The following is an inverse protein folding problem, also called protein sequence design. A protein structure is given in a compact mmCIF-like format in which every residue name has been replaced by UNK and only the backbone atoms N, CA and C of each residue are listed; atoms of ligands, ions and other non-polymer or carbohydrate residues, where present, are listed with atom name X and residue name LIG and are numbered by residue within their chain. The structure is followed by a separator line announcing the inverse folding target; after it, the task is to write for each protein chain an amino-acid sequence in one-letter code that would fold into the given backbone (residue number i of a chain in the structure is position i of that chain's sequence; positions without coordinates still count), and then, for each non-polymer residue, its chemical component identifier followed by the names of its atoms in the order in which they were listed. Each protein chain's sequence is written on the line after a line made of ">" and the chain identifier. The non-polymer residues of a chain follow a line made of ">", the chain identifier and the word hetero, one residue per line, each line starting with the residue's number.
data_IF_164539550160
#
_entry.id   IF_164539550160
#
_cell.length_a   1.000
_cell.length_b   1.000
_cell.length_c   1.000
_cell.angle_alpha   90.00
_cell.angle_beta   90.00
_cell.angle_gamma   90.00
#
_symmetry.space_group_name_H-M   'P 1'
#
loop_
_entity.id
_entity.type
_entity.pdbx_description
1 polymer ?
#
# COMPACT_ATOMS: atom_id res chain seq x y z
N UNK A 1 -11.35 -6.34 15.63
CA UNK A 1 -11.43 -6.35 14.23
C UNK A 1 -10.77 -5.87 13.58
N UNK A 2 -10.12 -6.23 12.75
CA UNK A 2 -9.31 -5.28 11.71
C UNK A 2 -9.80 -5.09 10.13
N UNK A 3 -9.90 -3.73 9.71
CA UNK A 3 -10.76 -3.35 8.81
C UNK A 3 -9.66 -2.52 8.15
N UNK A 4 -9.78 -3.14 6.59
CA UNK A 4 -8.76 -1.73 5.59
C UNK A 4 -9.71 -1.54 4.73
N UNK A 5 -9.64 -0.23 4.46
CA UNK A 5 -10.27 0.58 3.30
C UNK A 5 -9.50 0.55 2.28
N UNK A 6 -9.78 -0.09 1.14
CA UNK A 6 -8.57 0.43 -0.23
C UNK A 6 -9.32 1.47 -0.86
N UNK A 7 -8.91 1.58 -2.69
CA UNK A 7 -9.19 2.17 -3.59
C UNK A 7 -9.21 3.59 -2.60
N UNK A 8 -8.17 4.17 -2.32
CA UNK A 8 -8.38 5.78 -1.71
C UNK A 8 -8.00 6.55 -2.60
N UNK A 9 -8.14 7.50 -3.55
CA UNK A 9 -7.13 8.00 -4.49
C UNK A 9 -7.12 9.65 -3.68
N UNK A 10 -7.65 9.90 -2.92
CA UNK A 10 -7.07 11.04 -2.29
C UNK A 10 -6.98 11.59 -0.62
N UNK A 11 -7.05 12.64 -0.17
CA UNK A 11 -6.18 12.49 1.20
C UNK A 11 -7.89 12.92 1.77
N UNK A 12 -8.68 13.10 1.88
CA UNK A 12 -10.24 13.42 1.81
C UNK A 12 -10.59 11.85 2.18
N UNK A 13 -10.05 11.49 1.25
CA UNK A 13 -10.58 9.25 1.45
C UNK A 13 -10.18 8.51 2.56
N UNK A 14 -9.38 9.05 2.12
CA UNK A 14 -8.15 8.38 3.58
C UNK A 14 -8.74 8.64 4.78
N UNK A 15 -8.38 9.79 5.10
CA UNK A 15 -8.87 10.62 6.18
C UNK A 15 -10.29 10.19 6.46
N UNK A 16 -11.34 10.33 5.70
CA UNK A 16 -12.48 9.52 6.20
C UNK A 16 -12.94 7.89 6.54
N UNK A 17 -11.57 7.11 5.52
CA UNK A 17 -11.25 5.80 6.36
C UNK A 17 -11.08 6.20 7.60
N UNK A 18 -10.04 6.54 8.00
CA UNK A 18 -9.76 6.72 9.37
C UNK A 18 -10.44 7.16 10.62
N UNK A 19 -10.96 8.31 10.29
CA UNK A 19 -12.14 8.42 10.94
C UNK A 19 -13.42 7.87 11.40
N UNK A 20 -13.62 6.70 10.77
CA UNK A 20 -14.33 5.37 10.37
C UNK A 20 -14.24 4.29 11.01
N UNK A 21 -12.92 4.43 11.75
CA UNK A 21 -12.06 3.69 12.92
C UNK A 21 -11.36 1.83 11.59
N UNK A 22 -11.13 2.76 10.74
CA UNK A 22 -10.11 1.73 9.70
C UNK A 22 -9.03 1.56 10.37
N UNK A 23 -8.26 0.33 10.21
CA UNK A 23 -7.17 0.32 11.05
C UNK A 23 -5.73 0.32 9.38
N UNK A 24 -6.17 0.37 8.14
CA UNK A 24 -5.61 0.84 7.44
C UNK A 24 -6.18 0.79 6.22
N UNK A 25 -5.64 1.94 5.26
CA UNK A 25 -6.28 1.99 3.69
C UNK A 25 -5.30 1.56 2.75
N UNK A 26 -5.94 1.24 1.83
CA UNK A 26 -5.08 0.92 0.81
C UNK A 26 -5.19 1.36 -0.76
N UNK A 27 -4.25 1.37 -1.24
CA UNK A 27 -3.88 2.62 -2.33
C UNK A 27 -3.43 1.48 -4.02
N UNK A 28 -4.05 1.39 -4.93
CA UNK A 28 -4.14 0.70 -5.60
C UNK A 28 -3.68 1.24 -6.85
N UNK A 29 -2.12 0.63 -7.03
CA UNK A 29 -1.07 0.71 -8.38
C UNK A 29 -1.16 -0.18 -10.02
N UNK A 30 -2.33 -0.37 -9.38
CA UNK A 30 -2.84 -1.70 -10.58
C UNK A 30 -3.90 -0.77 -11.71
N UNK A 31 -3.90 -1.01 -12.85
CA UNK A 31 -4.82 -0.53 -13.87
C UNK A 31 -6.20 -0.65 -13.31
N UNK A 32 -6.74 0.59 -13.24
CA UNK A 32 -8.11 0.75 -12.54
C UNK A 32 -8.86 2.10 -12.59
N UNK A 33 -9.82 2.19 -12.84
CA UNK A 33 -10.46 3.20 -11.98
C UNK A 33 -10.26 4.20 -11.18
N UNK A 34 -9.70 3.75 -10.08
CA UNK A 34 -9.04 3.84 -8.93
C UNK A 34 -7.50 4.40 -8.83
N UNK A 35 -6.99 3.86 -10.00
CA UNK A 35 -5.36 3.78 -9.90
C UNK A 35 -4.83 5.31 -9.22
N UNK A 36 -3.27 4.78 -8.54
CA UNK A 36 -3.24 5.98 -7.97
C UNK A 36 -1.03 5.99 -8.27
N UNK A 37 -0.74 7.00 -8.43
CA UNK A 37 0.96 6.72 -8.91
C UNK A 37 1.59 7.47 -7.26
N UNK A 38 2.37 6.69 -7.51
CA UNK A 38 3.60 6.76 -6.30
C UNK A 38 3.65 8.08 -5.84
N UNK A 39 3.78 8.97 -6.37
CA UNK A 39 3.95 10.68 -6.03
C UNK A 39 2.85 10.79 -5.39
N UNK A 40 1.62 10.90 -6.45
CA UNK A 40 0.36 11.10 -5.56
C UNK A 40 0.06 10.72 -3.81
N UNK A 41 0.32 9.49 -3.94
CA UNK A 41 0.14 8.92 -2.55
C UNK A 41 1.51 9.37 -1.63
N UNK A 42 2.26 9.81 -1.88
CA UNK A 42 3.50 10.13 -1.40
C UNK A 42 3.35 11.45 -0.21
N UNK A 43 2.34 12.30 -1.09
CA UNK A 43 1.78 13.66 -0.66
C UNK A 43 0.82 13.14 0.26
N UNK A 44 0.13 12.37 0.00
CA UNK A 44 -1.41 11.53 1.04
C UNK A 44 -0.42 11.13 1.78
N UNK A 45 0.08 10.53 1.81
CA UNK A 45 0.70 9.42 3.28
C UNK A 45 1.42 10.22 4.16
N UNK A 46 1.85 12.02 3.49
CA UNK A 46 2.39 12.26 4.58
C UNK A 46 1.64 13.12 5.52
N UNK A 47 0.31 13.14 5.07
CA UNK A 47 -0.51 13.77 6.17
C UNK A 47 -1.66 12.95 6.92
N UNK A 48 -1.59 11.59 6.84
CA UNK A 48 -2.43 10.63 7.57
C UNK A 48 -1.83 10.51 8.99
N UNK A 49 -2.45 9.91 9.89
CA UNK A 49 -2.18 9.47 11.06
C UNK A 49 -1.38 8.72 11.04
N UNK A 50 -0.54 8.93 12.43
CA UNK A 50 0.71 7.72 12.61
C UNK A 50 0.33 6.10 12.79
N UNK A 51 -0.47 5.58 13.03
CA UNK A 51 -1.50 4.79 13.58
C UNK A 51 -1.64 4.12 13.12
N UNK A 52 -2.27 4.92 11.44
CA UNK A 52 -3.08 4.47 10.34
C UNK A 52 -1.90 3.15 8.96
N UNK A 53 -2.25 2.24 9.28
CA UNK A 53 -1.17 1.20 8.25
C UNK A 53 -1.54 1.57 6.65
N UNK A 54 -0.84 1.68 5.82
CA UNK A 54 -1.11 2.37 4.45
C UNK A 54 -0.19 1.04 3.42
N UNK A 55 -1.13 0.71 3.00
CA UNK A 55 -1.13 -0.75 1.92
C UNK A 55 -0.94 -0.39 0.53
N UNK A 56 -0.17 -0.71 -0.16
CA UNK A 56 -0.39 -0.64 -1.58
C UNK A 56 -1.02 -2.25 -2.49
N UNK A 57 -1.67 -2.18 -3.36
CA UNK A 57 -2.27 -3.46 -3.92
C UNK A 57 -1.61 -3.28 -5.35
N UNK A 58 -0.86 -3.98 -5.03
CA UNK A 58 -0.43 -4.68 -6.92
C UNK A 58 -0.61 -5.80 -7.69
N UNK A 59 -0.83 -5.61 -8.89
CA UNK A 59 -0.55 -7.23 -10.13
C UNK A 59 0.55 -7.26 -10.83
N UNK A 60 1.41 -6.47 -10.69
CA UNK A 60 2.42 -6.78 -11.32
C UNK A 60 3.48 -7.49 -10.52
N UNK A 61 4.06 -8.53 -10.72
CA UNK A 61 5.48 -9.13 -10.02
C UNK A 61 6.68 -8.83 -10.15
N UNK A 62 7.22 -7.33 -10.61
CA UNK A 62 8.33 -6.52 -10.98
C UNK A 62 8.57 -5.85 -9.83
N UNK A 63 9.53 -6.67 -8.81
CA UNK A 63 10.22 -6.45 -7.52
C UNK A 63 10.80 -4.76 -7.75
N UNK A 64 11.52 -4.82 -8.65
CA UNK A 64 12.18 -3.09 -8.92
C UNK A 64 10.91 -2.08 -8.56
N UNK A 65 9.92 -2.55 -9.37
CA UNK A 65 8.60 -1.68 -9.26
C UNK A 65 7.71 -1.25 -8.76
N UNK A 66 7.66 -2.55 -7.93
CA UNK A 66 7.01 -2.67 -6.40
C UNK A 66 8.10 -1.78 -4.95
N UNK A 67 9.06 -2.27 -4.49
CA UNK A 67 10.05 -1.59 -4.29
C UNK A 67 10.01 -0.37 -4.35
N UNK A 68 9.91 0.63 -5.63
CA UNK A 68 10.47 1.35 -5.83
C UNK A 68 9.25 2.46 -5.30
N UNK A 69 7.82 2.07 -5.69
CA UNK A 69 6.46 2.44 -5.55
C UNK A 69 6.51 2.90 -3.63
N UNK A 70 7.08 1.47 -3.01
CA UNK A 70 7.10 1.24 -1.32
C UNK A 70 7.37 3.01 -0.84
N UNK A 71 8.64 2.82 -1.22
CA UNK A 71 9.85 4.28 -1.01
C UNK A 71 9.35 5.31 -1.01
N UNK A 72 8.47 5.72 -2.42
CA UNK A 72 8.17 6.57 -2.70
C UNK A 72 6.93 7.40 -2.33
N UNK A 73 5.76 6.10 -2.32
CA UNK A 73 4.71 6.54 -1.50
C UNK A 73 5.02 6.36 -0.21
N UNK A 74 6.14 6.15 0.16
CA UNK A 74 5.82 5.66 2.01
C UNK A 74 4.56 4.81 2.37
N UNK A 75 4.46 3.42 1.88
CA UNK A 75 4.02 2.62 2.61
C UNK A 75 4.11 1.49 3.58
N UNK A 76 3.32 0.85 4.53
CA UNK A 76 3.74 -0.02 5.47
C UNK A 76 3.68 -1.55 5.30
N UNK A 77 2.91 -1.73 4.32
CA UNK A 77 2.53 -2.74 3.26
C UNK A 77 2.20 -3.17 2.21
N UNK A 78 2.38 -4.21 1.75
CA UNK A 78 2.26 -4.65 0.23
C UNK A 78 0.96 -5.87 0.22
N UNK A 79 0.33 -5.62 -0.58
CA UNK A 79 -0.43 -6.45 -1.30
C UNK A 79 -0.59 -7.18 -2.72
N UNK A 80 -0.20 -8.29 -2.77
CA UNK A 80 -0.20 -8.74 -4.38
C UNK A 80 -1.74 -9.48 -4.34
N UNK A 81 -2.18 -9.09 -5.42
CA UNK A 81 -3.35 -9.32 -5.85
C UNK A 81 -2.88 -10.31 -7.71
N UNK A 82 -3.81 -11.49 -7.69
CA UNK A 82 -3.65 -11.92 -8.90
C UNK A 82 -2.75 -13.51 -9.24
N UNK A 83 -2.63 -14.32 -8.18
CA UNK A 83 -1.79 -15.11 -8.05
C UNK A 83 -0.68 -15.41 -7.04
N UNK A 84 0.03 -16.66 -6.73
CA UNK A 84 0.99 -16.89 -5.82
C UNK A 84 2.40 -16.83 -6.30
N UNK A 85 3.12 -16.01 -6.21
CA UNK A 85 4.72 -16.14 -6.40
C UNK A 85 5.29 -16.14 -5.06
N UNK A 86 6.23 -17.40 -4.85
CA UNK A 86 6.62 -17.02 -3.69
C UNK A 86 7.87 -17.00 -3.96
N UNK A 87 8.90 -16.94 -4.64
CA UNK A 87 9.76 -16.24 -5.11
C UNK A 87 9.77 -14.79 -4.50
N UNK A 88 9.24 -13.78 -5.52
CA UNK A 88 8.48 -12.71 -4.90
C UNK A 88 8.40 -12.08 -3.96
N UNK A 89 7.26 -13.34 -3.20
CA UNK A 89 6.88 -12.96 -1.73
C UNK A 89 8.30 -12.97 -1.08
N UNK A 90 9.25 -13.94 -0.88
CA UNK A 90 10.47 -14.61 -0.13
C UNK A 90 11.26 -12.98 -0.19
N UNK A 91 11.23 -12.37 -1.65
CA UNK A 91 12.22 -11.49 -2.00
C UNK A 91 11.91 -10.32 -1.35
N UNK A 92 10.43 -9.68 -1.07
CA UNK A 92 9.74 -8.71 -0.67
C UNK A 92 9.88 -8.93 0.75
N UNK A 93 9.66 -10.00 1.34
CA UNK A 93 9.66 -10.36 3.04
C UNK A 93 10.95 -9.30 3.04
N UNK A 94 12.04 -10.17 3.16
CA UNK A 94 13.81 -9.99 2.91
C UNK A 94 13.87 -8.42 3.18
N UNK A 95 13.92 -7.53 1.91
CA UNK A 95 13.44 -6.19 1.59
C UNK A 95 13.23 -5.31 2.28
N UNK A 96 11.30 -5.75 2.78
CA UNK A 96 10.39 -4.61 3.20
C UNK A 96 10.25 -4.77 4.99
N UNK A 97 10.32 -6.37 5.19
CA UNK A 97 10.19 -6.99 6.09
C UNK A 97 10.99 -6.18 7.49
N UNK A 98 12.53 -6.05 6.98
CA UNK A 98 13.70 -4.93 8.25
C UNK A 98 13.04 -3.97 8.63
N UNK A 99 12.11 -3.77 8.06
CA UNK A 99 11.74 -1.96 8.49
C UNK A 99 9.96 -2.17 8.35
N UNK A 100 9.65 -3.36 9.32
CA UNK A 100 8.52 -3.61 9.68
C UNK A 100 7.58 -3.63 9.03
N UNK A 101 7.74 -3.45 7.62
CA UNK A 101 6.35 -3.55 6.59
C UNK A 101 6.03 -4.94 6.33
N UNK A 102 4.46 -4.99 6.04
CA UNK A 102 3.87 -6.33 5.51
C UNK A 102 4.14 -6.65 4.35
N UNK A 103 3.88 -8.08 3.80
CA UNK A 103 3.56 -8.50 2.79
C UNK A 103 2.02 -9.34 2.73
N UNK A 104 1.51 -9.23 2.23
CA UNK A 104 0.03 -9.86 2.23
C UNK A 104 -0.23 -10.47 0.46
#
# INVERSE_FOLDING_TARGET
>A
MWIKICANTTLRDALRAAESGADAVGFVFAPSSRQVSPHQVGAITTELPYDLTQIGVFVTHDFEEITATVRTAGLHGIQIHGGLDLPLLEKLRCECGQDRKSVV
#
